data_IF_691210314085
#
_entry.id   IF_691210314085
#
_cell.length_a   1.000
_cell.length_b   1.000
_cell.length_c   1.000
_cell.angle_alpha   90.00
_cell.angle_beta   90.00
_cell.angle_gamma   90.00
#
_symmetry.space_group_name_H-M   'P 1'
#
loop_
_entity.id
_entity.type
_entity.pdbx_description
1 polymer ?
#
# COMPACT_ATOMS: atom_id res chain seq x y z
N UNK A 1 -1.28 -16.38 -0.71
CA UNK A 1 -0.06 -15.65 -1.33
C UNK A 1 0.24 -14.72 -0.52
N UNK A 2 1.28 -14.21 -0.47
CA UNK A 2 1.91 -13.17 -0.04
C UNK A 2 3.16 -12.70 -0.94
N UNK A 3 2.67 -11.48 -2.15
CA UNK A 3 3.48 -11.09 -3.06
C UNK A 3 4.00 -9.66 -2.78
N UNK A 4 5.57 -9.30 -3.43
CA UNK A 4 6.10 -8.06 -3.35
C UNK A 4 6.45 -7.62 -4.47
N UNK A 5 6.52 -6.08 -4.26
CA UNK A 5 7.71 -5.82 -5.33
C UNK A 5 9.13 -4.97 -4.70
N UNK A 6 9.98 -6.01 -5.48
CA UNK A 6 11.30 -5.87 -4.63
C UNK A 6 12.60 -5.39 -5.84
N UNK A 7 13.60 -4.82 -5.36
CA UNK A 7 14.61 -4.79 -6.26
C UNK A 7 14.21 -3.53 -6.82
N UNK A 8 14.52 -4.10 -8.42
CA UNK A 8 14.83 -3.46 -9.94
C UNK A 8 13.20 -4.16 -10.31
N UNK A 9 12.46 -3.69 -9.61
CA UNK A 9 10.76 -3.55 -10.06
C UNK A 9 10.65 -4.93 -10.83
N UNK A 10 11.30 -6.28 -9.58
CA UNK A 10 10.89 -7.28 -9.89
C UNK A 10 9.70 -7.56 -8.84
N UNK A 11 8.36 -8.63 -9.41
CA UNK A 11 7.44 -9.22 -8.62
C UNK A 11 8.17 -10.51 -7.90
N UNK A 12 7.71 -10.69 -6.58
CA UNK A 12 8.23 -11.43 -5.37
C UNK A 12 7.30 -12.35 -5.02
N UNK A 13 7.32 -13.84 -5.01
CA UNK A 13 6.46 -14.26 -4.22
C UNK A 13 7.08 -14.74 -2.80
N UNK A 14 6.58 -14.70 -1.79
CA UNK A 14 7.04 -14.32 -0.58
C UNK A 14 6.41 -15.71 0.17
N UNK A 15 7.71 -16.83 0.71
CA UNK A 15 7.18 -18.10 1.15
C UNK A 15 8.28 -17.98 2.33
N UNK A 16 7.46 -18.10 3.67
CA UNK A 16 8.63 -18.34 5.00
C UNK A 16 9.19 -16.87 4.66
N UNK A 17 10.93 -16.91 4.99
CA UNK A 17 11.52 -15.75 5.28
C UNK A 17 12.57 -15.73 3.78
N UNK A 18 11.82 -16.50 2.54
CA UNK A 18 12.53 -16.01 1.39
C UNK A 18 11.60 -15.51 0.52
N UNK A 19 12.10 -14.34 -0.72
CA UNK A 19 11.22 -14.36 -1.58
C UNK A 19 11.75 -14.78 -3.27
N UNK A 20 11.14 -15.63 -3.78
CA UNK A 20 10.87 -16.21 -5.30
C UNK A 20 10.47 -15.03 -6.38
N UNK A 21 11.31 -14.66 -7.24
CA UNK A 21 11.15 -14.11 -8.20
C UNK A 21 10.60 -14.91 -9.08
N UNK A 22 9.40 -14.17 -9.22
CA UNK A 22 8.25 -15.04 -10.12
C UNK A 22 7.69 -13.65 -11.10
N UNK A 23 8.58 -12.52 -11.74
CA UNK A 23 8.36 -11.53 -12.23
C UNK A 23 7.60 -12.13 -14.16
N UNK A 24 8.24 -13.28 -14.35
CA UNK A 24 7.60 -13.83 -15.78
C UNK A 24 6.48 -14.12 -15.76
N UNK A 25 5.20 -14.38 -14.45
CA UNK A 25 4.05 -14.05 -14.83
C UNK A 25 3.59 -12.90 -15.32
N UNK A 26 4.25 -11.72 -14.81
CA UNK A 26 3.74 -10.24 -15.84
C UNK A 26 3.80 -10.84 -17.30
N UNK A 27 4.59 -11.12 -18.12
CA UNK A 27 4.26 -11.33 -19.42
C UNK A 27 3.24 -12.11 -19.81
N UNK A 28 2.37 -12.50 -18.76
CA UNK A 28 0.72 -12.89 -19.13
C UNK A 28 -0.05 -11.37 -18.86
N UNK A 29 0.12 -10.41 -18.58
CA UNK A 29 -0.73 -8.98 -18.55
C UNK A 29 -1.06 -8.52 -19.73
N UNK A 30 -2.78 -8.08 -20.49
CA UNK A 30 -2.87 -7.31 -21.34
C UNK A 30 -1.70 -6.04 -21.16
N UNK A 31 -1.61 -5.73 -22.83
CA UNK A 31 -0.65 -4.20 -23.23
C UNK A 31 -1.56 -3.12 -22.18
N UNK A 32 -1.17 -2.87 -22.08
CA UNK A 32 -1.13 -1.16 -21.18
C UNK A 32 -2.41 -0.28 -22.81
N UNK A 33 -3.83 0.02 -21.90
CA UNK A 33 -4.59 0.56 -23.29
C UNK A 33 -4.38 1.99 -22.37
N UNK A 34 -4.95 3.14 -23.07
CA UNK A 34 -5.35 4.24 -22.95
C UNK A 34 -6.68 4.86 -22.88
N UNK A 35 -6.77 5.55 -21.74
CA UNK A 35 -5.35 5.68 -20.73
C UNK A 35 -5.61 4.80 -19.57
N UNK A 36 -4.29 4.10 -19.35
CA UNK A 36 -3.76 3.01 -18.37
C UNK A 36 -4.29 3.64 -17.03
N UNK A 37 -4.71 4.86 -16.23
CA UNK A 37 -4.47 4.90 -15.02
C UNK A 37 -6.03 4.40 -14.66
N UNK A 38 -6.87 4.62 -15.40
CA UNK A 38 -8.30 4.65 -15.32
C UNK A 38 -8.85 2.93 -15.12
N UNK A 39 -7.89 2.05 -15.82
CA UNK A 39 -7.99 0.74 -15.46
C UNK A 39 -7.26 0.08 -14.26
N UNK A 40 -6.95 1.13 -12.85
CA UNK A 40 -5.93 0.61 -12.09
C UNK A 40 -4.58 -0.09 -12.56
N UNK A 41 -4.32 -0.59 -10.91
CA UNK A 41 -2.99 -1.22 -11.29
C UNK A 41 -3.70 -2.77 -12.01
N UNK A 42 -2.49 -2.89 -13.33
CA UNK A 42 -2.70 -3.98 -14.26
C UNK A 42 -2.32 -5.38 -13.12
N UNK A 43 -1.64 -5.32 -12.17
CA UNK A 43 -1.32 -7.06 -11.08
C UNK A 43 -2.40 -7.14 -10.36
N UNK A 44 -3.02 -6.10 -9.90
CA UNK A 44 -4.07 -6.08 -9.15
C UNK A 44 -5.38 -7.02 -9.70
N UNK A 45 -5.32 -5.54 -10.26
CA UNK A 45 -6.80 -6.51 -11.11
C UNK A 45 -7.31 -7.48 -12.12
N UNK A 46 -5.69 -8.36 -12.48
CA UNK A 46 -5.61 -9.77 -12.94
C UNK A 46 -5.02 -10.80 -12.10
N UNK A 47 -4.72 -10.73 -10.68
CA UNK A 47 -4.00 -11.17 -9.87
C UNK A 47 -4.74 -12.40 -9.75
N UNK A 48 -5.99 -12.54 -9.71
CA UNK A 48 -6.95 -13.63 -9.36
C UNK A 48 -6.39 -14.94 -10.84
N UNK A 49 -6.02 -13.81 -11.85
CA UNK A 49 -5.71 -15.00 -13.24
C UNK A 49 -4.93 -15.30 -12.96
N UNK A 50 -3.38 -14.45 -12.84
CA UNK A 50 -2.49 -14.52 -12.19
C UNK A 50 -1.68 -15.40 -11.38
N UNK A 51 -2.23 -15.57 -10.88
CA UNK A 51 -1.98 -16.87 -8.74
C UNK A 51 -1.41 -17.84 -9.28
N UNK A 52 -2.35 -18.90 -10.10
CA UNK A 52 -1.34 -20.25 -10.23
C UNK A 52 -0.24 -19.63 -11.59
N UNK A 53 -0.08 -19.18 -12.05
CA UNK A 53 1.64 -19.41 -12.72
C UNK A 53 2.45 -18.03 -12.05
N UNK A 54 2.00 -17.32 -11.29
CA UNK A 54 2.89 -16.81 -10.04
C UNK A 54 2.90 -18.00 -9.17
N UNK A 55 2.34 -18.59 -8.79
CA UNK A 55 2.78 -20.06 -7.97
C UNK A 55 3.67 -21.04 -8.74
N UNK A 56 3.28 -20.92 -9.73
CA UNK A 56 4.39 -21.93 -10.16
C UNK A 56 5.55 -21.33 -10.76
N UNK A 57 6.03 -20.08 -10.67
CA UNK A 57 6.98 -19.55 -11.09
C UNK A 57 7.83 -19.33 -9.99
N UNK A 58 7.32 -19.82 -8.99
CA UNK A 58 8.32 -19.66 -7.66
C UNK A 58 9.22 -20.95 -7.51
N UNK A 59 10.21 -21.32 -8.09
CA UNK A 59 11.36 -21.96 -8.53
C UNK A 59 12.25 -22.10 -8.29
N UNK A 60 13.34 -22.56 -8.07
CA UNK A 60 15.23 -22.44 -7.20
C UNK A 60 14.95 -22.52 -5.49
N UNK A 61 16.06 -21.83 -5.47
CA UNK A 61 16.41 -21.69 -3.65
C UNK A 61 15.55 -20.08 -2.86
N UNK A 62 15.30 -19.21 -3.93
CA UNK A 62 14.94 -18.05 -3.51
C UNK A 62 15.81 -16.81 -3.02
N UNK A 63 15.54 -15.46 -3.12
CA UNK A 63 16.81 -15.02 -1.88
C UNK A 63 16.26 -14.23 -0.84
N UNK A 64 16.77 -14.56 0.65
CA UNK A 64 16.61 -14.20 1.57
C UNK A 64 15.76 -12.97 1.94
N UNK A 65 14.52 -12.86 2.71
CA UNK A 65 13.83 -11.47 2.81
C UNK A 65 14.63 -10.56 3.06
N UNK A 66 15.70 -10.21 4.09
CA UNK A 66 16.92 -9.26 4.31
C UNK A 66 17.31 -9.11 3.33
N UNK A 67 17.42 -9.47 2.36
CA UNK A 67 18.46 -9.32 1.40
C UNK A 67 18.10 -8.29 0.10
N UNK A 68 16.82 -7.96 0.23
CA UNK A 68 15.69 -7.10 -0.71
C UNK A 68 15.36 -6.26 -0.44
N UNK A 69 15.35 -5.63 -0.83
CA UNK A 69 14.89 -4.00 -0.67
C UNK A 69 13.24 -3.91 -1.62
N UNK A 70 12.76 -3.88 -0.48
CA UNK A 70 11.46 -3.90 -1.00
C UNK A 70 10.54 -2.77 -1.16
N UNK A 71 9.59 -2.41 -2.64
CA UNK A 71 9.02 -1.55 -3.08
C UNK A 71 7.69 -0.90 -2.80
N UNK A 72 6.97 -0.23 -3.07
CA UNK A 72 5.69 0.13 -3.13
C UNK A 72 4.86 -1.39 -3.04
N UNK A 73 3.87 -1.46 -2.26
CA UNK A 73 2.96 -2.78 -2.57
C UNK A 73 2.19 -2.79 -3.63
N UNK A 74 2.00 -1.72 -3.99
CA UNK A 74 1.15 -1.22 -5.48
C UNK A 74 2.06 -0.25 -6.29
N UNK A 75 2.04 -0.86 -7.38
CA UNK A 75 2.87 0.22 -8.70
C UNK A 75 2.33 1.30 -9.33
N UNK A 76 1.20 0.83 -9.12
CA UNK A 76 0.07 2.24 -9.65
C UNK A 76 -1.15 2.34 -9.36
N UNK A 77 -1.39 2.83 -8.18
CA UNK A 77 -2.50 2.92 -7.53
C UNK A 77 -3.19 4.57 -8.08
N UNK A 78 -4.70 3.50 -8.36
CA UNK A 78 -5.33 5.28 -9.26
C UNK A 78 -5.78 6.29 -8.33
N UNK A 79 -5.82 5.81 -6.69
CA UNK A 79 -6.21 6.58 -5.54
C UNK A 79 -5.63 5.86 -4.30
N UNK A 80 -5.23 6.71 -3.66
CA UNK A 80 -4.42 6.33 -2.70
C UNK A 80 -5.68 7.02 -1.35
N UNK A 81 -6.58 6.83 -0.22
CA UNK A 81 -7.40 7.20 0.21
C UNK A 81 -6.92 6.95 1.87
N UNK A 82 -7.11 7.75 2.17
CA UNK A 82 -6.75 7.79 4.01
C UNK A 82 -8.22 7.97 4.80
N UNK A 83 -8.09 7.08 5.61
CA UNK A 83 -9.39 7.51 6.71
C UNK A 83 -8.98 8.37 7.92
N UNK A 84 -9.99 9.49 8.58
CA UNK A 84 -9.24 10.20 9.73
C UNK A 84 -9.33 8.97 10.76
N UNK A 85 -8.49 9.62 11.60
CA UNK A 85 -8.81 8.84 13.37
C UNK A 85 -10.42 7.37 13.53
N UNK A 86 -10.03 6.65 12.98
CA UNK A 86 -10.79 5.31 12.88
C UNK A 86 -10.61 4.33 13.93
N UNK A 87 -9.79 3.63 14.15
CA UNK A 87 -9.41 3.07 15.59
C UNK A 87 -9.81 3.61 16.51
N UNK A 88 -10.89 2.88 17.35
CA UNK A 88 -11.58 3.26 18.95
C UNK A 88 -10.23 3.46 19.56
N UNK A 89 -9.42 3.50 19.78
CA UNK A 89 -8.26 3.29 21.04
C UNK A 89 -7.72 4.60 20.46
N UNK A 90 -7.52 5.12 18.91
CA UNK A 90 -7.13 6.23 18.95
C UNK A 90 -8.19 7.52 18.71
N UNK A 91 -9.39 6.93 18.64
CA UNK A 91 -10.60 8.23 18.78
C UNK A 91 -10.25 8.16 20.47
N UNK A 92 -10.08 7.28 21.32
CA UNK A 92 -10.12 7.64 23.06
C UNK A 92 -9.01 8.05 23.34
N UNK A 93 -7.77 8.26 22.33
CA UNK A 93 -6.63 9.15 22.53
C UNK A 93 -7.05 10.63 22.45
N UNK A 94 -7.17 10.49 20.81
CA UNK A 94 -7.73 12.14 20.68
C UNK A 94 -8.01 12.93 21.54
N UNK A 95 -9.56 12.34 21.94
CA UNK A 95 -10.49 13.16 23.15
C UNK A 95 -9.81 13.15 24.38
N UNK A 96 -8.85 12.17 24.62
CA UNK A 96 -7.67 12.77 25.72
C UNK A 96 -7.22 14.01 25.80
N UNK A 97 -6.78 14.10 24.21
CA UNK A 97 -5.84 15.27 24.05
C UNK A 97 -6.91 16.61 23.47
N UNK A 98 -7.90 16.50 23.25
CA UNK A 98 -8.81 17.88 23.30
C UNK A 98 -8.91 19.23 23.97
N UNK A 99 -8.66 18.71 25.26
CA UNK A 99 -8.39 19.88 26.07
C UNK A 99 -6.88 20.39 26.61
N UNK A 100 -6.32 20.26 25.38
CA UNK A 100 -4.73 20.20 25.17
C UNK A 100 -4.48 21.54 24.26
N UNK A 101 -5.12 21.36 23.35
CA UNK A 101 -5.42 22.55 21.85
C UNK A 101 -7.01 23.24 22.21
N UNK A 102 -6.96 24.47 22.17
CA UNK A 102 -7.80 25.65 22.59
C UNK A 102 -8.87 25.60 21.04
N UNK A 103 -8.49 24.84 20.08
CA UNK A 103 -9.21 24.73 18.87
C UNK A 103 -10.16 24.05 18.67
N UNK A 104 -11.28 23.97 19.10
CA UNK A 104 -12.59 23.22 18.71
C UNK A 104 -12.20 22.32 17.40
N UNK A 105 -12.03 21.01 17.43
CA UNK A 105 -11.50 20.29 16.21
C UNK A 105 -13.08 19.53 15.89
N UNK A 106 -13.35 19.25 14.87
CA UNK A 106 -14.07 18.43 14.48
C UNK A 106 -14.31 17.39 15.14
N UNK A 107 -15.31 16.35 15.51
CA UNK A 107 -15.60 15.10 15.98
C UNK A 107 -14.21 14.39 15.05
N UNK A 108 -13.34 13.65 15.56
CA UNK A 108 -12.64 12.62 15.00
C UNK A 108 -13.10 11.13 14.09
N UNK A 109 -14.35 11.45 14.29
CA UNK A 109 -15.13 10.02 13.26
C UNK A 109 -15.41 10.53 11.80
N UNK A 110 -14.60 9.32 11.40
CA UNK A 110 -14.34 9.33 10.01
C UNK A 110 -16.37 9.41 9.21
N UNK A 111 -17.33 9.18 9.74
CA UNK A 111 -19.14 9.62 9.79
C UNK A 111 -18.78 11.17 9.73
N UNK A 112 -18.37 11.75 10.50
CA UNK A 112 -18.31 13.36 10.06
C UNK A 112 -17.65 14.16 9.37
N UNK A 113 -16.04 13.19 9.02
CA UNK A 113 -15.10 14.22 8.75
C UNK A 113 -14.74 13.12 7.01
N UNK A 114 -15.87 12.20 6.74
CA UNK A 114 -14.96 11.71 5.88
C UNK A 114 -13.94 10.89 5.28
N UNK A 115 -13.52 10.88 3.83
CA UNK A 115 -12.72 10.37 3.61
C UNK A 115 -11.46 11.78 2.72
N UNK A 116 -10.22 11.17 2.80
CA UNK A 116 -9.19 12.47 2.32
C UNK A 116 -8.79 11.25 1.53
N UNK A 117 -8.23 12.41 0.33
CA UNK A 117 -6.86 11.51 -0.90
C UNK A 117 -5.36 12.28 -0.42
N UNK A 118 -4.76 11.32 -0.26
CA UNK A 118 -3.24 11.56 -0.52
C UNK A 118 -2.72 11.68 -1.91
N UNK A 119 -1.74 12.15 -2.04
CA UNK A 119 -0.93 11.86 -3.71
C UNK A 119 -0.61 10.36 -3.63
N UNK A 120 -0.71 9.58 -5.00
CA UNK A 120 0.06 8.55 -5.28
C UNK A 120 1.35 8.50 -5.02
N UNK A 121 2.25 9.21 -5.26
CA UNK A 121 3.47 9.75 -5.41
C UNK A 121 4.08 9.81 -3.43
N UNK A 122 3.41 9.47 -2.56
CA UNK A 122 3.56 9.41 -1.46
C UNK A 122 4.21 8.13 -1.13
N UNK A 123 3.35 7.13 -1.78
CA UNK A 123 3.65 5.67 -1.37
C UNK A 123 5.18 5.56 -2.02
N UNK A 124 6.15 4.95 -0.56
CA UNK A 124 7.15 4.35 -0.70
C UNK A 124 7.63 2.92 0.08
N UNK A 125 8.47 2.18 -0.38
CA UNK A 125 8.70 0.99 0.01
C UNK A 125 9.04 0.85 1.33
N UNK A 126 8.87 -0.83 1.75
CA UNK A 126 8.82 -0.75 3.33
C UNK A 126 10.52 -0.42 3.65
N UNK A 127 11.33 0.35 4.71
CA UNK A 127 12.68 0.22 5.06
C UNK A 127 13.07 1.48 4.54
N UNK A 128 12.26 2.25 3.00
CA UNK A 128 12.49 3.74 2.77
C UNK A 128 12.71 4.97 3.29
N UNK A 129 13.26 5.76 3.60
CA UNK A 129 13.25 7.01 4.36
C UNK A 129 12.39 8.04 4.20
N UNK A 130 11.44 8.45 4.63
CA UNK A 130 10.75 9.37 4.95
C UNK A 130 11.62 11.21 5.13
N UNK A 131 12.16 11.71 4.13
CA UNK A 131 12.67 13.00 4.28
C UNK A 131 11.54 14.15 4.89
N UNK A 132 11.72 14.90 5.91
CA UNK A 132 10.98 15.12 6.88
C UNK A 132 11.79 16.57 5.75
N UNK A 133 10.17 18.12 5.43
CA UNK A 133 10.83 18.86 4.88
C UNK A 133 11.21 19.70 6.53
N UNK A 134 10.47 19.82 7.13
CA UNK A 134 10.50 20.38 8.59
C UNK A 134 11.03 19.72 9.63
N UNK A 135 11.85 18.98 9.99
CA UNK A 135 12.34 18.20 11.22
C UNK A 135 12.11 18.83 12.80
N UNK A 136 11.83 20.35 12.18
CA UNK A 136 11.90 20.81 13.70
C UNK A 136 10.24 20.80 14.29
N UNK A 137 9.06 20.48 13.27
CA UNK A 137 7.62 20.27 13.86
C UNK A 137 7.60 19.04 14.26
N UNK A 138 6.91 19.04 14.85
CA UNK A 138 6.60 17.47 15.49
C UNK A 138 5.66 16.91 14.46
N UNK A 139 6.28 15.33 14.13
CA UNK A 139 5.60 14.05 12.95
C UNK A 139 5.65 13.43 14.02
N UNK A 140 4.55 12.60 13.94
CA UNK A 140 4.10 11.65 14.28
C UNK A 140 4.05 9.95 13.43
N UNK A 141 4.68 9.42 13.33
CA UNK A 141 4.11 7.82 12.50
C UNK A 141 2.79 7.26 12.95
N UNK A 142 2.33 6.68 12.14
CA UNK A 142 0.77 6.07 12.23
C UNK A 142 0.99 4.22 11.66
N UNK A 143 0.21 3.38 12.36
CA UNK A 143 0.58 2.16 11.78
C UNK A 143 -0.82 2.03 11.42
N UNK A 144 -1.06 1.88 10.22
CA UNK A 144 -2.75 1.64 9.68
C UNK A 144 -2.74 0.20 8.59
N UNK A 145 -3.82 -0.20 8.85
CA UNK A 145 -4.17 -1.70 7.68
C UNK A 145 -4.30 -1.07 6.51
N UNK A 146 -3.88 -1.16 5.35
CA UNK A 146 -3.19 -1.04 4.10
C UNK A 146 -4.92 -2.23 3.27
N UNK A 147 -5.78 -1.52 2.86
CA UNK A 147 -6.89 -2.61 1.86
C UNK A 147 -6.22 -2.06 0.67
N UNK A 148 -6.05 -3.17 -0.24
CA UNK A 148 -6.20 -2.84 -2.22
C UNK A 148 -7.70 -3.11 -2.17
N UNK A 149 -8.02 -2.57 -3.27
CA UNK A 149 -9.74 -2.86 -3.73
C UNK A 149 -8.80 -3.04 -5.09
N UNK A 150 -9.36 -4.33 -5.47
CA UNK A 150 -9.29 -4.98 -6.55
C UNK A 150 -10.13 -5.03 -7.62
N UNK A 151 -11.06 -4.99 -7.80
CA UNK A 151 -12.22 -4.95 -8.44
C UNK A 151 -12.97 -3.69 -8.38
N UNK A 152 -13.66 -2.95 -9.50
CA UNK A 152 -14.69 -1.90 -9.66
C UNK A 152 -15.75 -2.48 -8.09
N UNK A 153 -16.02 -1.07 -7.87
CA UNK A 153 -16.67 -0.95 -6.13
C UNK A 153 -17.90 0.25 -7.03
N UNK A 154 -19.08 -0.40 -7.01
CA UNK A 154 -19.79 1.07 -7.61
C UNK A 154 -21.21 0.62 -6.25
N UNK A 155 -21.80 1.40 -5.54
CA UNK A 155 -22.75 1.18 -4.79
C UNK A 155 -22.95 -0.16 -3.77
#
# INVERSE_FOLDING_TARGET
MRICWYNDNRLGLVKGDRVYDVSKALEKLPKPTYPAARNGDPLIVHLAKLRPDIEAAATGSGTPIGDVKFLSPVAAPSKVIGTPTNYADHIAEADKQRDVFTMKRPSANIDDQGLFLKANSCLIGAGEVVKLRFPQRRTDHEMELGVIIGKPAEH
#
